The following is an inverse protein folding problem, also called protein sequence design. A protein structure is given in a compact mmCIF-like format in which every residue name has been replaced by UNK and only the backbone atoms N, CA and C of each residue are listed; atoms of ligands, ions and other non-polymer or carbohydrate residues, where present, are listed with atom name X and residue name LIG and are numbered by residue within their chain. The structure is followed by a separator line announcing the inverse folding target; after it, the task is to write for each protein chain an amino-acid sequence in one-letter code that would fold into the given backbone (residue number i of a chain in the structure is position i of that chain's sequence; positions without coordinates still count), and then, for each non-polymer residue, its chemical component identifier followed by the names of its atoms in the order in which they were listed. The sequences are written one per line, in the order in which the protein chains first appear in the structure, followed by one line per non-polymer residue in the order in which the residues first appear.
data_IF_644956819664
#
_entry.id   IF_644956819664
#
_cell.length_a   1.000
_cell.length_b   1.000
_cell.length_c   1.000
_cell.angle_alpha   90.00
_cell.angle_beta   90.00
_cell.angle_gamma   90.00
#
_symmetry.space_group_name_H-M   'P 1'
#
loop_
_entity.id
_entity.type
_entity.pdbx_description
1 polymer ?
#
# COMPACT_ATOMS: atom_id res chain seq x y z
N UNK A 1 -5.64 -20.58 -0.28
CA UNK A 1 -6.72 -20.20 0.31
C UNK A 1 -7.31 -19.04 0.41
N UNK A 2 -8.59 -18.73 0.19
CA UNK A 2 -8.97 -17.08 -0.34
C UNK A 2 -9.40 -16.60 1.33
N UNK A 3 -9.15 -15.67 2.07
CA UNK A 3 -9.50 -15.04 3.30
C UNK A 3 -10.44 -14.25 2.68
N UNK A 4 -11.21 -14.28 3.33
CA UNK A 4 -12.78 -13.50 2.96
C UNK A 4 -12.68 -12.04 4.58
N UNK A 5 -12.96 -10.95 3.92
CA UNK A 5 -12.91 -10.09 4.94
C UNK A 5 -14.03 -10.69 6.01
N UNK A 6 -14.10 -9.47 7.05
CA UNK A 6 -14.89 -9.12 7.85
C UNK A 6 -16.15 -8.26 7.90
N UNK A 7 -16.98 -8.65 7.16
CA UNK A 7 -18.06 -7.66 6.81
C UNK A 7 -19.45 -6.91 7.73
N UNK A 8 -19.28 -7.31 8.85
CA UNK A 8 -20.36 -7.15 9.71
C UNK A 8 -20.34 -5.58 10.50
N UNK A 9 -19.68 -4.94 10.10
CA UNK A 9 -19.33 -3.45 10.67
C UNK A 9 -18.84 -2.69 9.26
N UNK A 10 -18.72 -3.05 8.44
CA UNK A 10 -18.39 -1.75 7.29
C UNK A 10 -16.87 -1.43 6.91
N UNK A 11 -16.03 -2.08 7.84
CA UNK A 11 -14.89 -1.74 8.15
C UNK A 11 -13.81 -2.82 7.92
N UNK A 12 -12.84 -2.56 6.82
CA UNK A 12 -11.84 -3.37 6.61
C UNK A 12 -10.47 -2.30 7.05
N UNK A 13 -9.44 -3.15 8.10
CA UNK A 13 -8.55 -2.65 8.64
C UNK A 13 -7.59 -3.54 9.40
N UNK A 14 -6.35 -2.91 9.43
CA UNK A 14 -4.87 -3.47 9.72
C UNK A 14 -4.83 -3.02 11.15
N UNK A 15 -4.73 -3.60 12.27
CA UNK A 15 -3.94 -2.90 13.50
C UNK A 15 -2.84 -3.88 14.39
N UNK A 16 -2.54 -2.96 15.28
CA UNK A 16 -1.72 -3.70 15.88
C UNK A 16 -1.99 -3.79 17.24
N UNK A 17 -1.48 -4.10 18.33
CA UNK A 17 -1.39 -4.62 19.62
C UNK A 17 -0.81 -3.92 20.49
N UNK A 18 -0.99 -3.36 21.40
CA UNK A 18 0.12 -3.07 22.31
C UNK A 18 0.65 -4.57 23.13
N UNK A 19 0.12 -5.53 23.52
CA UNK A 19 0.27 -6.60 23.99
C UNK A 19 0.74 -7.78 23.14
N UNK A 20 0.77 -7.25 22.03
CA UNK A 20 1.39 -8.73 20.96
C UNK A 20 2.29 -7.77 19.83
N UNK A 21 3.41 -7.52 20.26
CA UNK A 21 4.16 -6.32 19.74
C UNK A 21 4.78 -6.81 17.69
N UNK A 22 5.28 -7.76 17.91
CA UNK A 22 5.12 -8.88 16.67
C UNK A 22 4.48 -9.34 15.79
N UNK A 23 3.22 -9.20 16.24
CA UNK A 23 1.55 -9.41 14.90
C UNK A 23 1.05 -8.36 14.52
N UNK A 24 0.29 -8.60 13.73
CA UNK A 24 -0.32 -7.35 12.79
C UNK A 24 -1.89 -8.48 12.74
N UNK A 25 -2.63 -7.74 13.01
CA UNK A 25 -4.20 -8.24 13.22
C UNK A 25 -4.61 -7.49 11.58
N UNK A 26 -5.65 -8.24 11.39
CA UNK A 26 -6.35 -8.19 9.82
C UNK A 26 -7.78 -8.45 10.31
N UNK A 27 -9.02 -7.24 9.88
CA UNK A 27 -10.27 -7.31 10.42
C UNK A 27 -11.12 -8.99 9.22
N UNK A 28 -10.47 -9.85 9.00
CA UNK A 28 -11.37 -11.28 8.46
C UNK A 28 -12.37 -12.21 9.17
N UNK A 29 -12.85 -12.90 8.68
CA UNK A 29 -13.74 -13.68 9.05
C UNK A 29 -12.84 -15.15 8.99
N UNK A 30 -12.43 -16.02 9.97
CA UNK A 30 -12.52 -15.68 11.40
C UNK A 30 -11.47 -14.50 11.27
N UNK A 31 -10.96 -14.17 12.47
CA UNK A 31 -10.04 -13.05 12.87
C UNK A 31 -8.78 -13.87 12.29
N UNK A 32 -7.58 -13.33 12.33
CA UNK A 32 -6.31 -13.18 11.92
C UNK A 32 -5.57 -12.82 12.24
N UNK A 33 -4.53 -13.35 12.62
CA UNK A 33 -3.17 -12.15 12.91
C UNK A 33 -2.25 -13.00 12.15
N UNK A 34 -1.12 -12.21 11.82
CA UNK A 34 0.37 -12.24 11.23
C UNK A 34 1.97 -12.46 12.16
N UNK A 35 2.66 -13.18 11.95
CA UNK A 35 3.98 -12.70 13.01
C UNK A 35 4.50 -11.65 12.01
N UNK A 36 5.01 -10.76 12.72
CA UNK A 36 5.75 -10.10 11.60
C UNK A 36 7.70 -9.53 12.25
N UNK A 37 8.06 -10.28 11.65
CA UNK A 37 9.99 -9.84 12.25
C UNK A 37 10.22 -8.36 12.49
N UNK A 38 10.10 -7.74 11.76
CA UNK A 38 10.26 -5.85 11.50
C UNK A 38 8.91 -5.84 11.64
N UNK A 39 8.28 -4.55 12.94
CA UNK A 39 7.25 -4.17 12.72
C UNK A 39 7.86 -2.87 11.58
N UNK A 40 6.51 -2.98 10.62
CA UNK A 40 6.36 -1.75 9.73
C UNK A 40 6.72 -0.27 10.27
N UNK A 41 6.98 0.64 9.83
CA UNK A 41 6.73 2.19 10.37
C UNK A 41 6.37 2.94 9.41
N UNK A 42 6.04 2.03 8.07
CA UNK A 42 5.03 2.78 7.18
C UNK A 42 4.59 1.56 6.60
N UNK A 43 2.87 1.78 6.63
CA UNK A 43 1.95 0.76 5.74
C UNK A 43 1.73 1.90 4.29
N UNK A 44 1.84 1.06 3.11
CA UNK A 44 1.16 1.31 1.97
C UNK A 44 -0.62 1.09 2.22
N UNK A 45 -1.41 1.35 1.73
CA UNK A 45 -2.86 0.82 1.21
C UNK A 45 -2.96 1.49 0.29
N UNK A 46 -3.56 0.08 -0.50
CA UNK A 46 -4.18 0.63 -1.91
C UNK A 46 -5.52 0.04 -2.01
N UNK A 47 -6.63 0.35 -2.75
CA UNK A 47 -7.46 0.16 -2.88
C UNK A 47 -8.06 0.14 -4.64
N UNK A 48 -8.13 -0.83 -5.15
CA UNK A 48 -8.90 -1.14 -6.50
C UNK A 48 -9.99 -1.27 -6.67
N UNK A 49 -10.74 0.09 -7.13
CA UNK A 49 -12.26 -0.23 -7.14
C UNK A 49 -13.06 -1.04 -7.98
N UNK A 50 -12.00 -0.86 -8.74
CA UNK A 50 -12.63 -2.01 -9.77
C UNK A 50 -13.47 -3.17 -9.86
N UNK A 51 -11.79 -4.05 -9.28
CA UNK A 51 -11.76 -5.51 -8.85
C UNK A 51 -11.81 -5.56 -7.83
N UNK A 52 -12.57 -4.32 -6.80
CA UNK A 52 -12.97 -4.82 -5.29
C UNK A 52 -11.72 -5.42 -4.03
N UNK A 53 -10.81 -4.97 -4.27
CA UNK A 53 -9.38 -5.47 -3.84
C UNK A 53 -9.14 -4.05 -2.72
N UNK A 54 -8.34 -4.41 -2.07
CA UNK A 54 -7.85 -4.36 -0.23
C UNK A 54 -6.43 -4.69 -0.35
N UNK A 55 -5.23 -3.83 -0.48
CA UNK A 55 -3.85 -4.20 -0.69
C UNK A 55 -2.92 -3.89 0.82
N UNK A 56 -2.43 -4.11 1.73
CA UNK A 56 -1.76 -3.33 2.74
C UNK A 56 -0.46 -4.01 2.12
N UNK A 57 0.45 -2.74 2.64
CA UNK A 57 1.92 -3.23 2.21
C UNK A 57 2.63 -2.67 3.29
N UNK A 58 4.11 -3.47 3.40
CA UNK A 58 5.30 -3.38 4.34
C UNK A 58 6.09 -1.74 3.32
N UNK A 59 6.07 -1.34 3.86
CA UNK A 59 6.67 0.33 2.33
C UNK A 59 8.39 -0.03 2.73
N UNK A 60 8.62 -0.28 3.87
CA UNK A 60 10.20 -0.20 3.94
C UNK A 60 10.75 -1.85 3.41
N UNK A 61 9.87 -2.78 3.06
CA UNK A 61 10.46 -3.75 3.29
C UNK A 61 9.72 -4.30 1.39
N UNK A 62 9.01 -3.37 0.72
CA UNK A 62 8.27 -3.14 -0.16
C UNK A 62 7.26 -4.80 -0.33
N UNK A 63 7.01 -5.37 0.32
CA UNK A 63 5.95 -6.55 0.64
C UNK A 63 4.85 -6.28 0.66
N UNK A 64 4.26 -7.19 0.10
CA UNK A 64 2.40 -7.19 0.65
C UNK A 64 2.66 -7.99 1.72
N UNK A 65 1.93 -7.47 2.54
CA UNK A 65 1.36 -7.81 3.75
C UNK A 65 0.15 -9.02 3.40
N UNK A 66 -0.67 -8.19 2.91
CA UNK A 66 -2.60 -9.08 2.51
C UNK A 66 -3.08 -8.43 1.39
N UNK A 67 -3.97 -9.19 1.04
CA UNK A 67 -4.73 -8.68 -0.33
C UNK A 67 -6.15 -9.40 0.36
N UNK A 68 -7.02 -8.69 0.65
CA UNK A 68 -9.04 -8.67 0.64
C UNK A 68 -9.05 -8.42 -0.46
N UNK A 69 -10.40 -9.09 -0.91
CA UNK A 69 -11.50 -9.12 -2.00
C UNK A 69 -12.75 -8.62 -1.05
N UNK A 70 -12.96 -7.00 -1.29
CA UNK A 70 -13.65 -6.61 0.00
C UNK A 70 -15.14 -6.14 -1.29
N UNK A 71 -16.36 -6.28 -0.34
CA UNK A 71 -17.82 -6.15 -1.20
C UNK A 71 -18.42 -4.40 -0.43
N UNK A 72 -18.46 -3.85 -1.58
CA UNK A 72 -18.92 -2.61 -1.30
C UNK A 72 -19.86 -2.34 -2.20
N UNK A 73 -20.91 -1.09 -2.10
CA UNK A 73 -21.81 -0.42 -3.28
C UNK A 73 -21.94 0.81 -2.73
N UNK A 74 -20.88 1.33 -2.57
CA UNK A 74 -20.63 2.71 -1.93
C UNK A 74 -19.46 3.38 -2.02
N UNK A 75 -19.08 4.71 -1.45
CA UNK A 75 -18.25 5.47 -1.21
C UNK A 75 -17.54 4.98 -0.12
N UNK A 76 -16.16 4.51 -0.14
CA UNK A 76 -14.89 4.68 0.54
C UNK A 76 -14.48 5.76 1.08
N UNK A 77 -14.34 5.50 2.19
CA UNK A 77 -13.55 6.49 3.06
C UNK A 77 -12.10 6.07 3.93
N UNK A 78 -10.51 6.69 4.36
CA UNK A 78 -10.20 6.05 4.89
C UNK A 78 -9.99 6.03 5.90
N UNK A 79 -9.71 5.61 7.12
CA UNK A 79 -10.14 5.55 8.61
C UNK A 79 -8.99 5.64 9.43
N UNK A 80 -8.58 5.83 10.19
CA UNK A 80 -7.08 5.83 11.06
C UNK A 80 -7.51 6.14 12.23
N UNK A 81 -6.83 5.03 13.33
CA UNK A 81 -6.92 4.89 15.01
C UNK A 81 -5.53 5.00 15.37
N UNK A 82 -5.23 5.81 16.15
CA UNK A 82 -3.69 6.18 16.17
C UNK A 82 -3.73 5.50 17.42
N UNK A 83 -4.63 4.75 18.26
CA UNK A 83 -4.26 3.93 19.26
C UNK A 83 -4.60 5.00 20.41
N UNK A 84 -5.24 3.99 21.33
CA UNK A 84 -5.50 5.51 22.62
C UNK A 84 -4.30 5.02 23.63
N UNK A 85 -3.80 6.51 24.25
CA UNK A 85 -2.35 6.45 24.98
C UNK A 85 -1.20 6.19 24.25
N UNK A 86 -1.18 6.29 22.90
CA UNK A 86 0.31 6.57 22.22
C UNK A 86 0.34 8.21 22.22
N UNK A 87 1.64 8.06 22.29
CA UNK A 87 2.36 9.94 22.35
C UNK A 87 2.81 10.05 20.82
N UNK A 88 2.95 8.88 20.07
CA UNK A 88 3.35 9.21 18.39
C UNK A 88 2.50 9.40 17.64
N UNK A 89 2.75 10.66 16.33
CA UNK A 89 1.59 10.99 15.67
C UNK A 89 1.33 9.82 15.07
N UNK A 90 0.17 9.57 13.76
CA UNK A 90 0.17 8.82 13.06
C UNK A 90 -0.09 9.79 11.20
N UNK A 91 0.81 9.83 10.65
CA UNK A 91 0.87 10.72 9.53
C UNK A 91 0.69 10.06 8.45
N UNK A 92 -0.11 11.02 7.32
CA UNK A 92 -0.13 10.47 5.96
C UNK A 92 0.76 11.15 5.22
N UNK A 93 1.33 10.42 4.55
CA UNK A 93 2.74 10.91 3.67
C UNK A 93 2.18 10.92 2.71
N UNK A 94 2.57 12.42 2.02
CA UNK A 94 2.17 13.00 0.61
C UNK A 94 3.38 12.72 -0.09
N UNK A 95 3.35 11.86 -0.76
CA UNK A 95 4.41 11.46 -2.15
C UNK A 95 4.48 12.26 -3.10
N UNK A 96 5.04 13.61 -3.52
CA UNK A 96 4.85 13.77 -5.10
C UNK A 96 5.41 13.16 -5.47
N UNK A 97 4.28 13.43 -6.81
CA UNK A 97 4.01 12.34 -7.86
C UNK A 97 5.64 12.47 -8.92
N UNK A 98 6.36 11.42 -9.02
CA UNK A 98 7.75 11.66 -9.31
C UNK A 98 6.85 11.87 -11.46
N UNK A 99 7.56 13.06 -11.59
CA UNK A 99 7.58 13.63 -12.77
C UNK A 99 8.69 11.89 -13.44
N UNK A 100 8.78 11.86 -14.18
CA UNK A 100 9.65 11.08 -15.14
C UNK A 100 10.14 11.92 -16.50
N UNK A 101 10.91 12.66 -16.24
CA UNK A 101 11.76 13.19 -17.35
C UNK A 101 12.13 12.26 -18.15
N UNK A 102 11.34 12.09 -19.46
CA UNK A 102 11.51 11.12 -20.21
C UNK A 102 12.78 11.75 -21.69
N UNK A 103 13.94 12.12 -20.59
CA UNK A 103 15.13 12.36 -21.69
C UNK A 103 15.57 11.31 -22.62
N UNK A 104 14.67 10.70 -23.61
CA UNK A 104 15.33 9.95 -24.75
C UNK A 104 14.86 10.48 -26.10
N UNK A 105 15.36 11.30 -26.32
CA UNK A 105 15.98 11.84 -27.11
C UNK A 105 17.60 12.37 -27.67
N UNK A 106 18.87 11.03 -27.65
CA UNK A 106 19.65 11.06 -28.61
C UNK A 106 19.95 11.04 -30.15
N UNK A 107 19.67 11.79 -30.35
CA UNK A 107 20.26 11.87 -32.51
C UNK A 107 20.18 11.12 -33.47
N UNK A 108 19.85 11.99 -34.32
CA UNK A 108 20.48 11.06 -35.39
C UNK A 108 21.74 12.22 -36.25
N UNK A 109 22.69 10.73 -35.80
CA UNK A 109 23.92 11.24 -36.79
C UNK A 109 23.35 11.13 -38.85
N UNK A 110 23.85 12.40 -39.03
CA UNK A 110 24.33 12.94 -40.49
C UNK A 110 25.55 13.15 -40.55
N UNK A 111 26.75 12.44 -40.56
CA UNK A 111 27.77 12.67 -41.55
C UNK A 111 27.96 12.61 -42.58
N UNK A 112 27.46 13.43 -43.68
CA UNK A 112 27.71 13.26 -45.03
C UNK A 112 28.49 14.51 -45.33
N UNK A 113 29.65 14.81 -45.37
CA UNK A 113 30.40 15.58 -46.31
C UNK A 113 31.49 14.53 -47.41
N UNK A 114 31.17 14.38 -48.78
CA UNK A 114 31.92 14.35 -49.67
C UNK A 114 32.50 14.33 -50.05
N UNK A 115 33.83 13.75 -50.13
CA UNK A 115 34.68 14.87 -50.89
C UNK A 115 35.16 15.01 -51.97
N UNK A 116 36.62 15.76 -52.03
CA UNK A 116 37.30 16.50 -53.03
C UNK A 116 36.98 16.46 -54.80
N UNK A 117 36.43 17.26 -55.53
CA UNK A 117 37.76 18.00 -56.86
C UNK A 117 37.11 19.26 -56.83
#
# INVERSE_FOLDING_TARGET
MSLSPNISNGFWFLSSSPDQRDTIQYSTEPEMSLHVHSRPETIGVYLDFDTKELSFYNVEEKKLIISLAVRFTGEIFPFFNPGKGDQSSMEIIQKPEQVECNDNNTSPTEEVQKTEQ
#
